data_IF_723266133826
#
_entry.id   IF_723266133826
#
_cell.length_a   1.000
_cell.length_b   1.000
_cell.length_c   1.000
_cell.angle_alpha   90.00
_cell.angle_beta   90.00
_cell.angle_gamma   90.00
#
_symmetry.space_group_name_H-M   'P 1'
#
loop_
_entity.id
_entity.type
_entity.pdbx_description
1 polymer ?
#
# COMPACT_ATOMS: atom_id res chain seq x y z
N UNK A 1 5.54 -2.82 -2.64
CA UNK A 1 6.20 -2.49 -3.97
C UNK A 1 6.21 -0.49 -4.04
N UNK A 2 5.23 -0.11 -4.07
CA UNK A 2 5.16 1.67 -4.57
C UNK A 2 6.09 1.78 -3.41
N UNK A 3 5.89 1.42 -1.82
CA UNK A 3 7.05 2.13 -0.83
C UNK A 3 8.47 2.08 -1.25
N UNK A 4 8.78 0.45 -1.46
CA UNK A 4 10.13 -0.13 -1.95
C UNK A 4 10.85 0.96 -2.99
N UNK A 5 10.23 1.15 -4.29
CA UNK A 5 10.84 1.64 -5.37
C UNK A 5 10.62 3.47 -5.51
N UNK A 6 9.56 3.71 -4.47
CA UNK A 6 9.77 5.69 -4.52
C UNK A 6 10.71 6.05 -3.52
N UNK A 7 11.04 4.78 -2.22
CA UNK A 7 11.50 5.06 -1.41
C UNK A 7 13.56 4.75 -2.29
N UNK A 8 13.44 3.44 -2.97
CA UNK A 8 15.01 3.66 -3.63
C UNK A 8 15.36 4.28 -4.37
N UNK A 9 14.93 5.06 -5.25
CA UNK A 9 14.80 6.22 -6.03
C UNK A 9 15.03 7.25 -5.57
N UNK A 10 14.17 8.01 -4.34
CA UNK A 10 14.42 8.78 -3.44
C UNK A 10 15.59 8.73 -2.97
N UNK A 11 16.54 7.77 -2.40
CA UNK A 11 17.65 7.53 -1.98
C UNK A 11 18.68 7.67 -3.07
N UNK A 12 18.74 7.06 -4.45
CA UNK A 12 19.64 6.75 -5.49
C UNK A 12 19.83 8.58 -5.79
N UNK A 13 19.05 9.52 -5.81
CA UNK A 13 18.70 10.84 -6.12
C UNK A 13 19.49 11.34 -4.32
N UNK A 14 20.34 11.30 -3.97
CA UNK A 14 20.72 12.34 -2.63
C UNK A 14 21.88 11.19 -2.63
N UNK A 15 22.30 10.12 -3.54
CA UNK A 15 23.68 9.87 -3.74
C UNK A 15 24.13 8.72 -3.22
N UNK A 16 22.91 7.68 -2.95
CA UNK A 16 23.12 6.58 -2.39
C UNK A 16 23.01 5.24 -3.37
N UNK A 17 23.98 4.89 -3.64
CA UNK A 17 24.03 3.29 -4.25
C UNK A 17 23.00 2.32 -3.91
N UNK A 18 21.92 2.19 -4.55
CA UNK A 18 20.46 1.75 -4.48
C UNK A 18 20.49 0.37 -4.99
N UNK A 19 20.99 -0.99 -4.62
CA UNK A 19 20.62 -2.20 -5.59
C UNK A 19 18.80 -2.56 -4.63
N UNK A 20 17.80 -2.78 -5.53
CA UNK A 20 16.85 -3.51 -5.32
C UNK A 20 16.64 -4.79 -5.78
N UNK A 21 16.12 -6.18 -4.84
CA UNK A 21 15.89 -7.61 -4.81
C UNK A 21 14.33 -7.67 -5.13
N UNK A 22 14.18 -8.40 -5.75
CA UNK A 22 12.87 -9.14 -6.16
C UNK A 22 12.60 -9.89 -6.82
N UNK A 23 11.52 -10.98 -6.67
CA UNK A 23 11.10 -12.31 -7.31
C UNK A 23 10.60 -11.51 -8.59
N UNK A 24 10.64 -12.39 -10.30
CA UNK A 24 10.56 -11.95 -11.69
C UNK A 24 9.01 -13.43 -11.35
N UNK A 25 8.21 -12.97 -10.90
CA UNK A 25 6.61 -13.46 -11.23
C UNK A 25 6.42 -13.37 -12.15
N UNK A 26 6.08 -14.69 -12.66
CA UNK A 26 5.30 -15.20 -14.16
C UNK A 26 6.23 -15.23 -15.32
N UNK A 27 7.32 -14.78 -14.85
CA UNK A 27 8.51 -14.65 -15.91
C UNK A 27 8.60 -13.48 -16.56
N UNK A 28 7.88 -12.39 -15.96
CA UNK A 28 8.24 -10.94 -16.68
C UNK A 28 9.42 -10.45 -16.15
N UNK A 29 10.14 -9.72 -17.21
CA UNK A 29 11.44 -8.96 -16.96
C UNK A 29 11.12 -7.83 -16.58
N UNK A 30 10.24 -7.01 -15.98
CA UNK A 30 9.96 -5.59 -16.33
C UNK A 30 9.03 -5.78 -14.54
N UNK A 31 9.07 -4.50 -14.40
CA UNK A 31 8.28 -4.22 -13.05
C UNK A 31 7.21 -3.53 -13.32
N UNK A 32 6.18 -3.10 -12.50
CA UNK A 32 4.94 -2.67 -13.07
C UNK A 32 4.33 -1.04 -13.25
N UNK A 33 5.86 -0.44 -13.85
CA UNK A 33 6.35 0.94 -13.80
C UNK A 33 7.71 0.87 -13.85
N UNK A 34 8.23 2.10 -14.85
CA UNK A 34 9.64 2.16 -15.18
C UNK A 34 9.94 2.93 -13.93
N UNK A 35 11.39 2.60 -13.27
CA UNK A 35 12.48 2.37 -12.46
C UNK A 35 13.09 3.57 -13.17
N UNK A 36 13.56 4.55 -11.76
CA UNK A 36 14.90 5.16 -12.21
C UNK A 36 16.09 5.14 -12.73
N UNK A 37 16.86 4.84 -13.81
CA UNK A 37 18.22 4.24 -14.04
C UNK A 37 19.36 4.32 -12.84
N UNK A 38 19.24 4.97 -11.92
CA UNK A 38 20.03 5.38 -11.19
C UNK A 38 20.05 3.86 -9.61
N UNK A 39 18.32 3.53 -9.82
CA UNK A 39 18.46 2.15 -9.06
C UNK A 39 18.87 1.06 -9.85
N UNK A 40 19.76 0.17 -9.25
CA UNK A 40 19.89 -1.11 -10.38
C UNK A 40 18.79 -2.13 -9.46
N UNK A 41 18.48 -2.77 -10.32
CA UNK A 41 17.13 -4.10 -10.32
C UNK A 41 18.23 -5.12 -10.59
N UNK A 42 17.51 -5.90 -9.18
CA UNK A 42 18.20 -7.76 -9.58
C UNK A 42 16.80 -8.81 -9.48
N UNK A 43 15.93 -8.82 -10.20
CA UNK A 43 15.11 -9.60 -10.57
C UNK A 43 15.28 -11.06 -10.36
N UNK A 44 15.15 -11.93 -9.44
CA UNK A 44 15.68 -13.41 -9.45
C UNK A 44 14.16 -14.14 -10.29
N UNK A 45 14.50 -14.95 -11.56
CA UNK A 45 13.56 -15.86 -11.90
C UNK A 45 12.36 -16.33 -10.47
N UNK A 46 11.17 -16.44 -10.97
CA UNK A 46 10.57 -16.84 -10.15
C UNK A 46 8.71 -17.59 -11.22
N UNK A 47 8.91 -18.67 -11.59
CA UNK A 47 8.20 -19.40 -12.30
C UNK A 47 7.04 -19.67 -11.67
N UNK A 48 6.00 -19.47 -12.12
CA UNK A 48 4.65 -19.92 -11.58
C UNK A 48 4.66 -21.54 -11.74
N UNK A 49 4.19 -22.18 -10.54
CA UNK A 49 3.92 -23.60 -10.63
C UNK A 49 2.06 -24.26 -10.39
N UNK A 50 1.97 -24.96 -11.50
CA UNK A 50 0.46 -25.56 -10.99
C UNK A 50 0.34 -25.93 -9.86
N UNK A 51 -0.95 -26.34 -9.74
CA UNK A 51 -1.07 -26.61 -7.91
C UNK A 51 -0.66 -26.21 -6.89
N UNK A 52 0.08 -25.21 -7.01
CA UNK A 52 1.09 -24.67 -5.87
C UNK A 52 0.19 -23.96 -4.24
N UNK A 53 0.15 -24.43 -3.69
CA UNK A 53 -0.21 -23.61 -2.50
C UNK A 53 0.19 -22.21 -1.82
N UNK A 54 -0.43 -21.45 -1.41
CA UNK A 54 0.06 -19.72 -1.11
C UNK A 54 1.12 -19.83 0.35
N UNK A 55 1.00 -21.25 0.47
CA UNK A 55 1.91 -21.83 2.17
C UNK A 55 3.33 -21.98 1.20
N UNK A 56 3.32 -22.78 0.14
CA UNK A 56 4.42 -23.29 -0.30
C UNK A 56 4.85 -22.07 -1.42
N UNK A 57 4.49 -21.57 -2.00
CA UNK A 57 4.55 -20.27 -2.69
C UNK A 57 5.12 -19.46 -1.66
N UNK A 58 4.73 -19.03 -0.61
CA UNK A 58 5.77 -18.23 0.56
C UNK A 58 7.07 -18.95 0.40
N UNK A 59 6.76 -20.04 0.85
CA UNK A 59 8.04 -20.86 1.24
C UNK A 59 9.08 -20.64 -0.02
N UNK A 60 8.34 -21.51 -0.78
CA UNK A 60 9.82 -20.77 -2.00
C UNK A 60 10.39 -19.71 -2.13
N UNK A 61 9.07 -18.60 -2.31
CA UNK A 61 10.09 -17.16 -2.18
C UNK A 61 11.19 -17.17 -1.62
N UNK A 62 10.64 -17.09 -0.34
CA UNK A 62 12.12 -17.47 0.82
C UNK A 62 12.99 -17.68 0.32
N UNK A 63 13.08 -19.15 -0.05
CA UNK A 63 14.48 -19.90 -0.30
C UNK A 63 14.59 -19.84 -1.94
N UNK A 64 13.73 -19.13 -2.65
CA UNK A 64 14.59 -18.53 -3.61
C UNK A 64 15.23 -17.63 -3.55
N UNK A 65 14.66 -16.46 -3.18
CA UNK A 65 15.56 -15.71 -2.35
C UNK A 65 16.60 -15.60 -1.99
N UNK A 66 16.64 -16.76 -0.53
CA UNK A 66 17.92 -17.09 0.18
C UNK A 66 18.95 -16.95 -0.59
N UNK A 67 18.54 -18.09 -1.89
CA UNK A 67 19.71 -18.80 -2.73
C UNK A 67 20.66 -18.16 -3.31
N UNK A 68 19.82 -16.50 -4.13
CA UNK A 68 20.41 -15.78 -5.45
C UNK A 68 20.66 -14.97 -4.61
N UNK A 69 20.47 -14.66 -3.09
CA UNK A 69 20.91 -13.07 -2.24
C UNK A 69 22.45 -13.08 -1.71
N UNK A 70 22.99 -12.55 -1.89
CA UNK A 70 24.48 -12.53 -0.50
C UNK A 70 24.34 -10.79 -0.04
N UNK A 71 24.21 -10.96 1.45
CA UNK A 71 24.16 -10.12 2.44
C UNK A 71 25.68 -9.20 2.29
N UNK A 72 26.82 -9.76 2.16
CA UNK A 72 27.93 -9.53 2.37
C UNK A 72 28.52 -8.56 1.13
N UNK A 73 27.62 -8.55 -0.21
CA UNK A 73 28.16 -7.65 -0.77
C UNK A 73 27.24 -6.07 -0.83
N UNK A 74 26.86 -5.75 0.65
CA UNK A 74 26.16 -4.21 1.12
C UNK A 74 25.86 -3.80 2.22
N UNK A 75 26.30 -2.89 2.39
CA UNK A 75 26.81 -2.13 3.74
C UNK A 75 25.41 -2.00 4.74
N UNK A 76 24.28 -1.68 4.45
CA UNK A 76 23.25 -2.11 4.44
C UNK A 76 22.33 -3.24 3.82
N UNK A 77 21.00 -3.87 4.69
CA UNK A 77 20.43 -4.55 4.20
C UNK A 77 18.80 -4.42 4.53
N UNK A 78 17.81 -3.71 4.04
CA UNK A 78 16.80 -3.31 4.02
C UNK A 78 15.46 -4.07 3.92
N UNK A 79 14.69 -5.41 4.36
CA UNK A 79 14.00 -5.78 3.95
C UNK A 79 12.41 -5.27 4.34
N UNK A 80 11.35 -5.35 2.81
CA UNK A 80 10.26 -4.27 3.27
C UNK A 80 9.16 -5.66 3.56
N UNK A 81 9.17 -6.62 3.80
CA UNK A 81 7.86 -7.85 3.34
C UNK A 81 8.49 -8.54 4.19
N UNK A 82 7.77 -9.77 4.70
CA UNK A 82 8.17 -11.22 5.66
C UNK A 82 8.95 -12.23 4.77
N UNK A 83 8.84 -11.84 3.20
CA UNK A 83 9.54 -13.10 2.35
C UNK A 83 10.99 -12.23 2.90
N UNK A 84 11.21 -11.55 2.48
CA UNK A 84 12.54 -10.60 2.23
C UNK A 84 13.18 -10.90 3.74
N UNK A 85 12.16 -10.28 4.84
CA UNK A 85 13.09 -10.46 6.27
C UNK A 85 13.66 -12.04 6.44
N UNK A 86 12.69 -12.94 6.25
CA UNK A 86 13.31 -14.31 6.18
C UNK A 86 14.32 -15.15 5.02
N UNK A 87 14.26 -14.36 3.54
CA UNK A 87 15.21 -14.45 2.54
C UNK A 87 16.78 -14.23 3.51
N UNK A 88 17.26 -13.23 3.81
CA UNK A 88 18.28 -12.04 3.83
C UNK A 88 19.07 -12.38 4.72
N UNK A 89 18.44 -12.98 6.05
CA UNK A 89 19.11 -12.66 7.27
C UNK A 89 19.32 -11.68 8.05
N UNK A 90 20.24 -11.28 8.46
CA UNK A 90 20.82 -10.07 9.09
C UNK A 90 20.16 -8.85 8.01
N UNK A 91 19.18 -8.51 8.78
CA UNK A 91 19.00 -7.06 8.18
C UNK A 91 18.34 -5.90 8.94
N UNK A 92 17.84 -4.85 8.54
CA UNK A 92 17.08 -3.64 9.05
C UNK A 92 15.24 -4.43 8.51
N UNK A 93 14.18 -4.24 9.29
CA UNK A 93 12.93 -4.32 8.94
C UNK A 93 12.08 -3.15 8.87
N UNK A 94 11.98 -2.72 7.49
CA UNK A 94 10.22 -1.55 7.30
C UNK A 94 8.95 -3.04 7.87
N UNK A 95 8.08 -2.09 8.99
CA UNK A 95 6.97 -3.02 8.88
C UNK A 95 5.73 -1.91 8.82
N UNK A 96 4.89 -2.36 7.49
CA UNK A 96 4.05 -1.51 7.19
C UNK A 96 2.57 -1.97 7.71
N UNK A 97 2.53 -3.12 8.05
CA UNK A 97 1.37 -3.87 9.21
C UNK A 97 1.67 -5.06 9.17
N UNK A 98 1.31 -5.67 10.58
CA UNK A 98 1.01 -7.24 10.92
C UNK A 98 -0.10 -7.58 10.33
N UNK A 99 0.06 -9.10 9.72
CA UNK A 99 -0.57 -9.58 9.02
C UNK A 99 -0.92 -10.88 10.02
N UNK A 100 -2.38 -11.28 10.10
CA UNK A 100 -2.41 -12.35 11.26
C UNK A 100 -2.77 -13.72 10.22
N UNK A 101 -2.03 -14.73 10.44
CA UNK A 101 -1.83 -15.83 9.90
C UNK A 101 -2.44 -17.34 10.69
N UNK A 102 -3.02 -18.48 10.29
CA UNK A 102 -3.60 -19.13 10.70
C UNK A 102 -3.25 -20.66 10.17
N UNK A 103 -1.93 -20.44 9.34
CA UNK A 103 -1.15 -21.63 8.84
C UNK A 103 0.12 -21.44 9.74
N UNK A 104 0.37 -22.37 10.73
CA UNK A 104 1.71 -22.72 11.71
C UNK A 104 2.66 -22.29 11.40
N UNK A 105 3.47 -22.53 9.51
CA UNK A 105 4.98 -21.95 9.02
C UNK A 105 4.65 -20.64 8.85
N UNK A 106 3.51 -20.37 8.57
CA UNK A 106 3.37 -18.48 8.04
C UNK A 106 3.20 -17.69 9.24
N UNK A 107 2.67 -18.38 10.58
CA UNK A 107 2.87 -17.88 11.52
C UNK A 107 4.24 -17.81 12.21
N UNK A 108 5.08 -18.78 11.76
CA UNK A 108 6.53 -18.47 12.66
C UNK A 108 7.05 -17.94 11.85
N UNK A 109 6.72 -17.59 10.34
CA UNK A 109 7.55 -16.40 9.36
C UNK A 109 7.68 -15.40 9.44
N UNK A 110 5.91 -15.10 9.96
CA UNK A 110 5.53 -13.66 10.38
C UNK A 110 6.51 -13.31 11.86
N UNK A 111 6.18 -14.37 12.83
CA UNK A 111 6.81 -13.84 14.14
C UNK A 111 8.35 -13.70 13.90
N UNK A 112 9.10 -14.38 13.34
CA UNK A 112 10.96 -14.50 12.37
C UNK A 112 10.85 -12.95 11.57
N UNK A 113 10.13 -12.66 11.01
CA UNK A 113 10.12 -11.50 10.49
C UNK A 113 9.49 -10.28 11.09
N UNK A 114 9.55 -10.30 12.62
CA UNK A 114 9.49 -9.49 13.30
C UNK A 114 10.88 -9.16 14.19
N UNK A 115 11.15 -10.32 14.53
CA UNK A 115 11.90 -11.20 15.73
C UNK A 115 13.20 -10.88 15.53
N UNK A 116 13.61 -11.15 14.37
CA UNK A 116 15.30 -11.34 13.58
C UNK A 116 15.68 -10.02 13.39
N UNK A 117 15.10 -9.32 12.80
CA UNK A 117 15.86 -8.58 12.43
C UNK A 117 16.78 -7.62 13.35
N UNK A 118 17.55 -7.00 12.77
CA UNK A 118 18.82 -6.28 14.21
C UNK A 118 18.01 -5.07 14.59
N UNK A 119 17.35 -4.19 13.57
CA UNK A 119 16.25 -3.00 13.87
C UNK A 119 15.00 -2.99 12.87
N UNK A 120 14.17 -2.41 13.37
CA UNK A 120 13.02 -2.33 13.26
C UNK A 120 12.80 -0.45 12.45
N UNK A 121 11.89 -0.46 11.22
CA UNK A 121 10.83 0.78 10.88
C UNK A 121 9.66 0.66 11.42
N UNK A 122 8.57 1.41 11.81
CA UNK A 122 7.43 1.35 11.54
C UNK A 122 6.77 2.41 10.82
N UNK A 123 5.80 2.19 9.90
CA UNK A 123 5.25 3.30 8.91
C UNK A 123 4.31 4.07 9.56
N UNK A 124 4.07 3.94 10.92
CA UNK A 124 3.10 4.75 11.47
C UNK A 124 3.34 4.42 13.38
N UNK A 125 3.03 5.08 13.82
CA UNK A 125 2.99 5.32 15.44
C UNK A 125 2.22 3.81 15.61
N UNK A 126 1.07 3.94 15.60
CA UNK A 126 -0.20 2.73 15.61
C UNK A 126 0.12 1.72 15.05
N UNK A 127 1.19 0.69 13.87
CA UNK A 127 1.77 -0.22 13.62
C UNK A 127 3.34 -0.34 14.46
N UNK A 128 3.71 0.86 15.55
CA UNK A 128 4.90 0.49 16.51
C UNK A 128 4.35 0.22 17.65
N UNK A 129 3.01 0.54 17.85
CA UNK A 129 2.58 0.34 19.10
C UNK A 129 2.14 -1.09 19.41
N UNK A 130 1.71 -1.74 18.09
CA UNK A 130 1.24 -3.17 17.73
C UNK A 130 2.55 -3.98 17.84
N UNK A 131 3.72 -3.32 17.42
CA UNK A 131 5.09 -4.20 17.24
C UNK A 131 5.35 -4.31 18.55
N UNK A 132 4.89 -3.44 19.48
CA UNK A 132 5.49 -2.91 21.31
C UNK A 132 4.47 -4.02 21.55
N UNK A 133 3.25 -3.65 21.49
CA UNK A 133 2.24 -4.53 22.50
C UNK A 133 2.41 -6.20 22.12
N UNK A 134 2.99 -6.77 20.73
CA UNK A 134 2.89 -7.89 20.46
C UNK A 134 4.30 -8.81 20.97
N UNK A 135 5.80 -7.88 20.95
CA UNK A 135 7.18 -8.41 20.83
C UNK A 135 7.84 -7.24 22.22
N UNK A 136 7.08 -6.59 22.39
CA UNK A 136 8.04 -5.77 23.35
C UNK A 136 9.06 -4.53 22.47
N UNK A 137 9.25 -4.78 21.70
CA UNK A 137 10.28 -4.23 20.52
C UNK A 137 9.78 -2.41 20.51
N UNK A 138 10.51 -1.40 20.63
CA UNK A 138 10.29 -0.28 20.06
C UNK A 138 10.43 0.67 19.00
N UNK A 139 10.14 0.11 17.89
CA UNK A 139 10.48 0.50 16.10
C UNK A 139 10.62 1.86 16.36
N UNK A 140 11.94 2.66 15.21
CA UNK A 140 11.56 3.98 15.01
C UNK A 140 10.01 4.43 13.99
N UNK A 141 9.90 5.26 14.21
CA UNK A 141 8.91 5.69 13.43
C UNK A 141 9.35 6.68 12.04
N UNK A 142 9.55 6.25 11.05
CA UNK A 142 9.54 6.81 9.91
C UNK A 142 8.22 6.57 8.85
N UNK A 143 7.43 7.84 8.50
CA UNK A 143 6.08 7.72 7.99
C UNK A 143 6.64 7.29 6.44
N UNK A 144 5.81 7.27 5.45
CA UNK A 144 6.19 6.90 4.10
C UNK A 144 5.86 8.19 3.33
N UNK A 145 6.72 8.80 2.43
CA UNK A 145 6.85 9.72 1.10
C UNK A 145 5.23 9.82 0.79
N UNK A 146 5.41 10.78 -0.37
CA UNK A 146 3.96 10.90 -1.24
C UNK A 146 4.14 11.31 -2.31
N UNK A 147 3.95 10.79 -3.49
CA UNK A 147 4.52 11.22 -4.78
C UNK A 147 2.91 12.80 -5.50
N UNK A 148 3.15 13.14 -3.87
CA UNK A 148 2.54 14.61 -4.76
C UNK A 148 2.48 15.36 -5.39
N UNK A 149 3.40 15.66 -6.23
CA UNK A 149 3.40 16.57 -7.57
C UNK A 149 2.65 15.88 -8.93
N UNK A 150 3.28 14.45 -8.94
CA UNK A 150 2.79 13.38 -9.64
C UNK A 150 1.21 13.51 -9.93
N UNK A 151 0.25 13.44 -8.57
CA UNK A 151 -0.94 13.69 -8.41
C UNK A 151 -1.54 15.05 -8.41
N UNK A 152 -1.01 16.11 -8.14
CA UNK A 152 -1.38 17.21 -7.88
C UNK A 152 -1.02 17.62 -9.93
N UNK A 153 -0.06 17.60 -10.17
CA UNK A 153 0.00 17.97 -11.59
C UNK A 153 -1.66 17.25 -12.80
N UNK A 154 -1.74 15.88 -12.68
CA UNK A 154 -2.82 15.14 -13.28
C UNK A 154 -4.33 16.34 -12.63
N UNK A 155 -4.71 16.70 -11.69
CA UNK A 155 -5.52 17.62 -11.27
C UNK A 155 -5.51 19.18 -11.41
N UNK A 156 -4.34 19.80 -12.32
CA UNK A 156 -3.93 20.61 -12.84
C UNK A 156 -4.56 20.89 -13.73
N UNK A 157 -5.17 22.51 -13.78
CA UNK A 157 -5.64 22.74 -15.44
C UNK A 157 -5.05 23.57 -16.64
N UNK A 158 -3.57 22.33 -16.56
CA UNK A 158 -3.16 22.27 -17.76
C UNK A 158 -4.00 21.91 -18.85
N UNK A 159 -3.85 22.05 -20.03
CA UNK A 159 -4.51 21.46 -21.19
C UNK A 159 -4.50 19.69 -20.83
N UNK A 160 -3.66 19.69 -21.17
CA UNK A 160 -3.34 17.79 -21.21
C UNK A 160 -3.70 17.25 -20.01
N UNK A 161 -3.21 17.59 -18.72
CA UNK A 161 -4.39 17.57 -17.84
C UNK A 161 -5.90 16.87 -17.80
N UNK A 162 -6.29 18.39 -18.14
CA UNK A 162 -7.73 18.16 -18.15
C UNK A 162 -8.66 17.21 -19.41
N UNK A 163 -7.55 17.17 -20.46
CA UNK A 163 -7.63 16.11 -21.58
C UNK A 163 -7.57 14.97 -21.00
N UNK A 164 -6.99 14.42 -19.76
CA UNK A 164 -6.48 13.11 -19.61
C UNK A 164 -7.54 12.91 -18.77
N UNK A 165 -8.15 13.94 -17.69
CA UNK A 165 -9.01 13.55 -17.02
C UNK A 165 -11.11 13.13 -17.67
N UNK A 166 -10.78 14.09 -18.76
CA UNK A 166 -12.18 13.85 -19.59
C UNK A 166 -12.19 12.42 -20.26
N UNK A 167 -11.01 12.13 -20.65
CA UNK A 167 -11.01 10.55 -21.21
C UNK A 167 -11.39 9.79 -19.99
N UNK A 168 -11.37 9.90 -19.11
CA UNK A 168 -12.07 9.27 -18.18
C UNK A 168 -13.21 9.14 -17.42
N UNK A 169 -13.20 10.77 -17.10
CA UNK A 169 -15.10 10.65 -17.25
C UNK A 169 -15.80 10.73 -18.07
N UNK A 170 -15.24 10.47 -19.75
CA UNK A 170 -16.09 10.49 -20.81
C UNK A 170 -16.38 8.74 -20.79
N UNK A 171 -15.86 8.31 -20.35
CA UNK A 171 -15.50 6.62 -19.72
C UNK A 171 -16.41 6.25 -19.17
N UNK A 172 -16.01 6.58 -17.69
CA UNK A 172 -16.62 6.57 -16.90
C UNK A 172 -17.70 6.88 -15.90
N UNK A 173 -18.14 8.57 -16.35
CA UNK A 173 -19.22 9.29 -15.92
C UNK A 173 -18.64 9.80 -14.59
N UNK A 174 -19.03 10.00 -13.70
CA UNK A 174 -18.75 10.60 -12.56
C UNK A 174 -18.81 9.03 -12.04
N UNK A 175 -17.79 9.23 -10.47
CA UNK A 175 -18.00 8.09 -9.95
C UNK A 175 -17.10 8.58 -8.89
N UNK A 176 -17.25 7.47 -7.73
CA UNK A 176 -16.61 6.79 -6.32
C UNK A 176 -15.39 5.86 -7.06
N UNK A 177 -14.20 6.29 -6.58
CA UNK A 177 -13.20 5.35 -6.91
C UNK A 177 -12.27 5.05 -5.34
N UNK A 178 -12.50 3.66 -5.88
CA UNK A 178 -11.39 2.70 -4.89
C UNK A 178 -10.28 2.35 -5.46
N UNK A 179 -9.07 2.37 -5.13
CA UNK A 179 -8.00 2.15 -5.68
C UNK A 179 -7.52 0.32 -4.95
N UNK A 180 -7.54 -0.36 -5.28
CA UNK A 180 -7.13 -2.05 -4.65
C UNK A 180 -7.91 -2.80 -5.27
N UNK A 181 -7.08 -4.17 -4.68
CA UNK A 181 -7.64 -5.41 -5.28
C UNK A 181 -9.16 -5.40 -4.39
N UNK A 182 -10.10 -6.34 -5.08
CA UNK A 182 -11.64 -6.84 -4.25
C UNK A 182 -10.87 -8.10 -3.54
N UNK A 183 -10.56 -7.74 -1.76
CA UNK A 183 -10.21 -8.25 -0.67
C UNK A 183 -10.77 -7.58 0.74
N UNK A 184 -10.92 -8.54 1.87
CA UNK A 184 -11.62 -8.75 2.99
C UNK A 184 -10.61 -6.89 3.58
N UNK A 185 -9.55 -6.78 3.87
CA UNK A 185 -8.74 -6.10 4.11
C UNK A 185 -9.14 -4.72 3.77
N UNK A 186 -9.74 -4.72 2.36
CA UNK A 186 -9.85 -3.32 1.66
C UNK A 186 -11.63 -2.88 1.82
N UNK A 187 -12.17 -3.82 2.48
CA UNK A 187 -13.65 -3.47 2.83
C UNK A 187 -14.25 -3.13 1.50
N UNK A 188 -13.62 -4.60 0.82
CA UNK A 188 -15.00 -3.63 -0.80
C UNK A 188 -16.03 -3.85 -0.55
N UNK A 189 -16.61 -5.46 0.05
CA UNK A 189 -18.05 -5.31 0.18
C UNK A 189 -18.76 -4.30 1.16
N UNK A 190 -18.54 -3.60 1.99
CA UNK A 190 -18.55 -3.01 2.77
C UNK A 190 -19.48 -1.64 2.04
N UNK A 191 -17.95 -0.72 0.89
CA UNK A 191 -18.04 -0.30 0.13
C UNK A 191 -19.11 -0.43 -0.83
N UNK A 192 -19.31 -1.63 -1.51
CA UNK A 192 -20.51 -1.81 -2.19
C UNK A 192 -21.69 -1.82 -1.68
N UNK A 193 -21.86 -2.13 -0.49
CA UNK A 193 -23.20 -2.25 0.64
C UNK A 193 -23.55 -0.26 0.25
N UNK A 194 -22.17 0.59 0.96
CA UNK A 194 -22.31 1.69 1.45
C UNK A 194 -23.04 2.62 -0.42
N UNK A 195 -22.62 2.19 -1.31
CA UNK A 195 -22.47 2.38 -2.49
C UNK A 195 -23.87 2.37 -3.13
N UNK A 196 -24.61 1.15 -2.56
CA UNK A 196 -25.71 0.77 -2.88
C UNK A 196 -27.17 1.53 -2.45
N UNK A 197 -26.96 1.83 -1.23
CA UNK A 197 -27.59 3.49 -0.78
C UNK A 197 -27.47 4.60 -0.97
N UNK A 198 -26.38 4.79 -1.45
CA UNK A 198 -25.95 6.23 -2.15
C UNK A 198 -26.53 6.45 -3.78
N UNK A 199 -26.56 5.12 -4.39
CA UNK A 199 -26.95 4.93 -5.97
C UNK A 199 -28.77 5.10 -5.82
N UNK A 200 -29.51 5.00 -4.81
CA UNK A 200 -30.66 5.63 -4.72
C UNK A 200 -30.79 6.99 -4.78
N UNK A 201 -29.93 7.65 -4.44
CA UNK A 201 -29.75 9.12 -4.43
C UNK A 201 -29.28 9.77 -5.55
N UNK A 202 -28.59 9.03 -6.18
CA UNK A 202 -27.45 9.81 -7.04
C UNK A 202 -27.40 8.49 -8.16
N UNK A 203 -28.00 7.96 -8.79
CA UNK A 203 -28.07 6.53 -9.79
C UNK A 203 -27.31 6.81 -10.82
N UNK A 204 -26.64 8.32 -11.12
CA UNK A 204 -25.81 8.73 -12.27
C UNK A 204 -24.17 7.85 -11.91
N UNK A 205 -24.19 8.49 -10.61
CA UNK A 205 -22.67 7.71 -10.16
C UNK A 205 -22.26 6.63 -10.26
N UNK A 206 -21.26 6.15 -11.22
CA UNK A 206 -20.88 4.62 -10.64
C UNK A 206 -19.75 4.46 -9.53
N UNK A 207 -19.97 3.34 -9.14
CA UNK A 207 -18.24 2.56 -8.43
C UNK A 207 -17.55 2.57 -8.98
N UNK A 208 -16.16 2.39 -8.84
CA UNK A 208 -15.03 1.97 -10.19
C UNK A 208 -14.13 1.67 -9.03
N UNK A 209 -13.72 0.45 -8.96
CA UNK A 209 -12.15 -0.05 -8.69
C UNK A 209 -11.27 -0.41 -9.38
N UNK A 210 -10.42 0.05 -8.55
CA UNK A 210 -8.78 -0.04 -9.82
C UNK A 210 -8.11 -0.77 -9.15
N UNK A 211 -7.43 -1.72 -9.63
CA UNK A 211 -6.65 -2.85 -8.42
C UNK A 211 -7.06 -4.36 -8.97
N UNK A 212 -5.74 -5.13 -9.48
CA UNK A 212 -5.43 -6.67 -9.97
C UNK A 212 -5.82 -7.23 -8.55
N UNK A 213 -5.40 -8.50 -9.05
CA UNK A 213 -5.72 -9.97 -7.62
C UNK A 213 -3.99 -9.41 -7.19
N UNK A 214 -4.48 -10.02 -6.11
CA UNK A 214 -3.28 -9.51 -4.78
C UNK A 214 -2.71 -11.45 -4.62
N UNK A 215 -1.61 -11.74 -4.11
CA UNK A 215 -0.87 -12.54 -3.57
C UNK A 215 -1.83 -13.82 -2.91
N UNK A 216 -2.98 -13.20 -2.11
CA UNK A 216 -3.48 -14.12 -1.52
C UNK A 216 -4.54 -14.85 -2.39
N UNK A 217 -5.38 -15.93 -1.81
CA UNK A 217 -6.63 -16.70 -2.59
C UNK A 217 -7.74 -16.34 -1.83
N UNK A 218 -8.49 -15.00 -2.42
CA UNK A 218 -9.34 -14.46 -2.14
C UNK A 218 -10.94 -14.82 -3.09
N UNK A 219 -10.94 -15.93 -3.36
CA UNK A 219 -11.80 -16.32 -4.00
C UNK A 219 -13.07 -16.60 -3.46
N UNK A 220 -12.72 -16.72 -2.44
CA UNK A 220 -14.53 -16.99 -1.74
C UNK A 220 -14.89 -15.59 -1.49
N UNK A 221 -14.14 -14.65 -1.25
CA UNK A 221 -14.86 -13.40 -0.85
C UNK A 221 -15.07 -12.80 -1.68
N UNK A 222 -14.40 -13.22 -3.25
CA UNK A 222 -14.68 -11.95 -4.47
C UNK A 222 -16.21 -12.99 -5.33
N UNK A 223 -16.55 -14.37 -4.76
CA UNK A 223 -17.69 -15.17 -5.03
C UNK A 223 -18.78 -14.35 -4.20
N UNK A 224 -18.40 -14.06 -2.93
CA UNK A 224 -19.41 -13.48 -2.32
C UNK A 224 -19.62 -11.64 -2.61
N UNK A 225 -18.62 -11.30 -2.98
CA UNK A 225 -18.81 -9.42 -3.59
C UNK A 225 -19.64 -9.64 -4.83
N UNK A 226 -19.57 -10.79 -6.03
CA UNK A 226 -20.52 -10.82 -6.82
C UNK A 226 -21.90 -11.49 -6.39
N UNK A 227 -22.38 -12.35 -5.56
CA UNK A 227 -23.41 -12.83 -5.09
C UNK A 227 -24.30 -11.18 -4.83
N UNK A 228 -23.08 -11.09 -3.68
CA UNK A 228 -23.50 -9.32 -3.13
C UNK A 228 -23.93 -8.34 -3.77
N UNK A 229 -23.52 -7.96 -5.11
CA UNK A 229 -23.28 -7.61 -5.72
C UNK A 229 -24.72 -7.70 -6.86
N UNK A 230 -25.17 -8.98 -7.45
CA UNK A 230 -26.53 -9.22 -7.86
C UNK A 230 -27.63 -9.14 -6.81
N UNK A 231 -27.47 -9.68 -5.52
CA UNK A 231 -28.47 -8.92 -4.52
C UNK A 231 -29.27 -7.79 -4.81
N UNK A 232 -27.93 -6.94 -4.73
CA UNK A 232 -27.94 -5.29 -4.55
C UNK A 232 -28.44 -4.70 -6.00
N UNK A 233 -28.72 -5.37 -6.72
CA UNK A 233 -28.81 -4.54 -8.45
C UNK A 233 -28.08 -3.82 -8.70
N UNK A 234 -26.93 -3.83 -8.36
CA UNK A 234 -25.52 -3.00 -8.40
C UNK A 234 -24.36 -3.30 -9.48
N UNK A 235 -23.63 -2.54 -10.39
CA UNK A 235 -22.87 -2.97 -11.32
C UNK A 235 -21.84 -2.29 -11.44
N UNK A 236 -20.65 -2.48 -10.15
CA UNK A 236 -19.39 -1.49 -10.02
C UNK A 236 -18.29 -1.93 -11.49
N UNK A 237 -17.92 -1.12 -11.89
CA UNK A 237 -16.86 -1.29 -13.35
C UNK A 237 -15.37 -1.36 -12.54
N UNK A 238 -14.77 -2.55 -12.29
CA UNK A 238 -13.89 -3.31 -11.99
C UNK A 238 -13.16 -3.20 -13.44
N UNK A 239 -11.69 -2.50 -13.20
CA UNK A 239 -11.10 -1.78 -14.02
C UNK A 239 -9.59 -2.74 -14.16
N UNK A 240 -9.60 -3.59 -13.09
CA UNK A 240 -8.06 -4.53 -13.45
C UNK A 240 -7.07 -3.63 -12.75
N UNK A 241 -5.65 -4.00 -12.92
CA UNK A 241 -4.80 -3.14 -13.34
C UNK A 241 -4.61 -2.27 -14.32
N UNK A 242 -4.35 -1.24 -13.89
CA UNK A 242 -4.26 0.46 -14.13
C UNK A 242 -3.13 0.88 -14.22
N UNK A 243 -2.77 1.22 -15.58
CA UNK A 243 -1.29 1.70 -16.03
C UNK A 243 -0.53 2.87 -14.94
N UNK A 244 0.78 2.58 -14.32
CA UNK A 244 1.16 3.41 -13.64
C UNK A 244 1.01 4.83 -14.01
N UNK A 245 0.88 5.32 -14.77
CA UNK A 245 1.23 6.37 -15.59
C UNK A 245 -0.02 6.87 -16.03
N UNK A 246 -1.28 6.29 -15.86
CA UNK A 246 -2.77 6.71 -16.38
C UNK A 246 -3.47 6.37 -14.50
N UNK A 247 -3.30 5.77 -13.88
CA UNK A 247 -3.51 6.31 -12.13
C UNK A 247 -3.52 7.31 -11.52
N UNK A 248 -2.75 8.75 -11.94
CA UNK A 248 -2.83 9.49 -11.61
C UNK A 248 -4.06 10.27 -12.03
N UNK A 249 -4.67 10.97 -13.27
CA UNK A 249 -5.54 10.90 -13.91
C UNK A 249 -6.93 10.12 -13.64
N UNK A 250 -6.58 9.13 -13.20
CA UNK A 250 -8.25 8.57 -13.13
C UNK A 250 -8.43 8.64 -11.59
N UNK A 251 -7.49 9.11 -10.62
CA UNK A 251 -7.46 9.56 -9.08
C UNK A 251 -7.97 11.10 -9.36
N UNK A 252 -7.28 11.64 -10.43
CA UNK A 252 -7.69 13.23 -10.34
C UNK A 252 -9.24 13.50 -10.70
N UNK A 253 -9.80 12.49 -11.58
CA UNK A 253 -10.85 12.86 -12.30
C UNK A 253 -12.17 12.27 -11.46
N UNK A 254 -11.61 11.33 -10.68
CA UNK A 254 -12.33 11.02 -9.47
C UNK A 254 -13.45 12.12 -8.47
N UNK A 255 -15.06 11.76 -8.36
CA UNK A 255 -15.58 12.89 -7.56
C UNK A 255 -15.04 12.80 -5.92
N UNK A 256 -15.00 11.35 -5.64
CA UNK A 256 -14.95 11.00 -4.45
C UNK A 256 -13.75 9.79 -4.34
N UNK A 257 -12.83 9.84 -3.01
CA UNK A 257 -12.36 8.51 -3.12
C UNK A 257 -12.22 7.62 -2.62
N UNK A 258 -12.95 6.63 -2.02
CA UNK A 258 -13.38 5.92 -0.81
C UNK A 258 -12.22 5.16 -0.30
N UNK A 259 -11.75 5.02 0.84
CA UNK A 259 -11.11 4.23 1.92
C UNK A 259 -11.21 3.27 2.70
N UNK A 260 -12.30 2.93 2.15
CA UNK A 260 -13.34 1.61 3.59
C UNK A 260 -12.17 0.11 4.34
N UNK A 261 -11.00 1.23 3.79
CA UNK A 261 -10.07 -0.21 4.74
C UNK A 261 -10.13 -0.65 6.31
N UNK A 262 -10.21 -2.12 6.37
CA UNK A 262 -10.36 -2.43 7.68
C UNK A 262 -9.16 -2.52 8.29
N UNK A 263 -7.93 -2.57 7.63
CA UNK A 263 -6.96 -2.74 8.21
C UNK A 263 -6.07 -2.01 7.44
N UNK A 264 -5.05 -1.20 7.94
CA UNK A 264 -3.83 -0.40 7.47
C UNK A 264 -2.67 -0.04 7.91
N UNK A 265 -1.59 0.46 7.61
CA UNK A 265 -0.15 0.87 8.42
C UNK A 265 0.07 2.45 8.12
N UNK A 266 -0.72 3.30 6.73
CA UNK A 266 -0.54 4.25 6.50
C UNK A 266 -1.78 5.08 5.71
N UNK A 267 -2.16 4.00 4.62
CA UNK A 267 -2.47 4.58 3.21
C UNK A 267 -2.50 5.42 2.22
N UNK A 268 -1.04 5.17 1.65
CA UNK A 268 -0.89 6.03 0.47
C UNK A 268 -1.65 6.13 -0.77
N UNK A 269 -2.55 5.08 -0.74
CA UNK A 269 -3.58 5.48 -2.20
C UNK A 269 -4.65 6.89 -1.50
N UNK A 270 -4.70 6.98 -0.01
CA UNK A 270 -5.38 7.96 -0.15
C UNK A 270 -5.23 9.41 -0.05
N UNK A 271 -4.19 9.27 0.08
CA UNK A 271 -2.49 10.34 -0.03
C UNK A 271 -2.64 11.00 -0.81
N UNK A 272 -2.52 9.87 -2.10
CA UNK A 272 -2.28 9.85 -3.16
C UNK A 272 -3.84 10.93 -3.76
N UNK A 273 -4.71 10.53 -3.55
CA UNK A 273 -5.85 11.01 -3.51
C UNK A 273 -6.28 12.77 -2.97
N UNK A 274 -5.41 12.53 -2.17
CA UNK A 274 -5.85 14.08 -1.39
C UNK A 274 -4.66 14.74 -1.93
N UNK A 275 -3.73 14.31 -2.98
CA UNK A 275 -2.49 15.06 -3.44
C UNK A 275 -3.20 15.79 -4.79
N UNK A 276 -4.25 14.82 -4.97
CA UNK A 276 -4.93 15.34 -6.73
C UNK A 276 -6.03 16.26 -5.94
N UNK A 277 -6.16 16.95 -4.94
CA UNK A 277 -7.29 17.50 -4.15
C UNK A 277 -8.79 16.95 -4.26
N UNK A 278 -9.02 15.30 -4.44
CA UNK A 278 -10.05 14.56 -4.12
C UNK A 278 -10.73 14.74 -2.65
N UNK A 279 -11.78 14.72 -2.48
CA UNK A 279 -12.03 14.24 -1.25
C UNK A 279 -11.88 12.98 -0.72
N UNK A 280 -11.62 12.33 0.06
CA UNK A 280 -11.47 11.46 0.97
C UNK A 280 -12.72 10.61 1.91
N UNK A 281 -13.02 9.71 1.65
CA UNK A 281 -13.34 9.12 2.65
C UNK A 281 -13.41 7.86 3.32
N UNK A 282 -12.96 7.31 4.27
CA UNK A 282 -12.50 6.78 4.93
C UNK A 282 -12.59 5.89 5.95
N UNK A 283 -12.17 4.64 6.65
CA UNK A 283 -13.08 4.02 7.65
C UNK A 283 -12.24 4.83 9.27
N UNK A 284 -12.92 4.92 10.32
CA UNK A 284 -13.05 4.87 11.49
C UNK A 284 -11.44 4.06 12.22
N UNK A 285 -10.18 4.13 11.71
CA UNK A 285 -9.64 3.29 12.21
C UNK A 285 -7.99 4.70 12.99
N UNK A 286 -7.70 3.93 14.15
CA UNK A 286 -6.75 5.06 15.00
C UNK A 286 -5.58 5.34 13.88
N UNK A 287 -5.07 4.57 13.41
CA UNK A 287 -4.35 4.57 12.34
C UNK A 287 -4.41 6.06 11.47
N UNK A 288 -5.46 5.49 10.51
CA UNK A 288 -6.39 6.67 9.64
C UNK A 288 -6.53 8.01 10.49
N UNK A 289 -7.10 8.06 11.80
CA UNK A 289 -6.64 9.05 12.80
C UNK A 289 -5.49 10.03 12.80
N UNK A 290 -4.41 8.99 12.94
CA UNK A 290 -3.16 9.44 13.12
C UNK A 290 -2.70 10.29 12.10
N UNK A 291 -2.82 9.18 10.91
CA UNK A 291 -2.32 9.89 9.85
C UNK A 291 -2.74 10.92 8.91
N UNK A 292 -4.61 10.99 8.94
CA UNK A 292 -5.22 11.91 8.36
C UNK A 292 -5.60 12.98 8.83
N UNK A 293 -5.44 12.91 10.27
CA UNK A 293 -6.49 13.80 11.06
C UNK A 293 -7.62 14.39 10.84
N UNK A 294 -7.89 15.63 10.58
CA UNK A 294 -9.31 16.00 9.96
C UNK A 294 -8.80 16.62 8.30
N UNK A 295 -7.77 16.10 7.45
CA UNK A 295 -8.14 16.31 6.30
C UNK A 295 -9.01 15.27 5.18
N UNK A 296 -9.89 14.14 5.97
CA UNK A 296 -10.39 13.20 5.48
C UNK A 296 -11.81 13.22 6.18
N UNK A 297 -13.08 12.57 5.57
CA UNK A 297 -14.54 12.09 6.59
C UNK A 297 -13.76 11.01 6.78
N UNK A 298 -14.49 10.64 8.08
CA UNK A 298 -14.61 9.12 8.61
C UNK A 298 -15.79 8.38 8.79
N UNK A 299 -16.07 6.86 8.59
CA UNK A 299 -17.07 6.34 8.62
C UNK A 299 -16.78 5.05 9.01
N UNK A 300 -18.15 4.30 10.32
CA UNK A 300 -17.22 3.36 11.46
C UNK A 300 -17.95 2.20 10.62
N UNK A 301 -19.95 2.74 9.97
CA UNK A 301 -20.40 1.72 9.43
C UNK A 301 -20.91 1.81 8.45
N UNK A 302 -21.55 0.85 7.46
CA UNK A 302 -21.83 1.01 6.11
C UNK A 302 -23.22 2.28 5.59
N UNK A 303 -23.58 2.35 6.93
CA UNK A 303 -24.97 3.83 6.84
C UNK A 303 -23.53 4.89 6.66
N UNK A 304 -22.89 5.10 7.75
CA UNK A 304 -22.06 6.36 7.29
C UNK A 304 -21.70 6.57 6.79
N UNK A 305 -21.05 5.69 6.19
CA UNK A 305 -19.98 5.36 4.77
C UNK A 305 -20.84 6.40 3.55
N UNK A 306 -22.09 5.79 3.36
CA UNK A 306 -23.39 6.18 2.34
C UNK A 306 -23.31 7.62 2.52
N UNK A 307 -23.41 8.17 4.03
CA UNK A 307 -23.73 9.69 4.48
C UNK A 307 -22.58 10.44 3.98
N UNK A 308 -21.52 9.85 4.63
CA UNK A 308 -20.27 10.72 4.44
C UNK A 308 -19.26 10.37 2.61
N UNK A 309 -20.32 9.82 2.10
CA UNK A 309 -19.90 9.53 0.48
C UNK A 309 -20.10 10.55 -0.30
N UNK A 310 -21.86 10.61 0.29
CA UNK A 310 -22.33 11.84 -0.53
C UNK A 310 -22.57 13.20 -0.07
N UNK A 311 -22.06 13.57 1.47
CA UNK A 311 -21.29 14.67 1.48
C UNK A 311 -20.17 15.19 1.08
N UNK A 312 -19.70 13.92 0.62
CA UNK A 312 -18.01 14.33 0.03
C UNK A 312 -17.97 14.77 -1.35
N UNK A 313 -19.39 14.36 -2.16
CA UNK A 313 -19.77 14.74 -3.46
C UNK A 313 -20.08 16.17 -3.38
N UNK A 314 -19.96 17.01 -2.45
CA UNK A 314 -20.06 18.31 -2.46
C UNK A 314 -18.31 18.71 -1.52
N UNK A 315 -17.38 18.82 -1.70
CA UNK A 315 -16.14 18.91 -1.44
C UNK A 315 -16.33 19.97 -0.22
N UNK A 316 -15.85 20.02 1.02
CA UNK A 316 -15.46 21.17 1.67
C UNK A 316 -13.94 21.83 1.31
N UNK A 317 -14.23 23.34 0.66
CA UNK A 317 -12.55 23.49 0.28
C UNK A 317 -11.41 23.73 1.39
N UNK A 318 -11.75 23.88 2.49
CA UNK A 318 -10.62 23.83 4.01
C UNK A 318 -10.05 22.59 3.86
N UNK A 319 -11.15 21.52 3.71
CA UNK A 319 -10.76 20.07 3.99
C UNK A 319 -9.62 19.31 2.71
N UNK A 320 -10.06 20.31 1.36
CA UNK A 320 -9.62 19.71 0.43
C UNK A 320 -7.99 20.23 0.48
N UNK A 321 -7.95 21.48 0.81
CA UNK A 321 -6.84 22.18 1.14
C UNK A 321 -5.35 21.64 2.46
N UNK A 322 -6.64 20.90 3.15
CA UNK A 322 -5.39 20.35 4.36
C UNK A 322 -5.34 19.11 4.22
N UNK A 323 -5.83 18.29 3.17
CA UNK A 323 -4.85 17.37 2.51
C UNK A 323 -4.48 17.52 1.70
N UNK A 324 -4.13 18.43 1.22
CA UNK A 324 -3.08 18.91 0.14
C UNK A 324 -1.74 19.01 1.00
N UNK A 325 -2.26 19.99 1.59
CA UNK A 325 -0.62 20.89 2.68
C UNK A 325 -0.21 19.59 3.33
N UNK A 326 -1.36 18.56 4.03
CA UNK A 326 -0.73 17.19 4.74
C UNK A 326 0.02 16.30 3.55
N UNK A 327 -0.46 15.87 2.69
CA UNK A 327 0.60 15.20 1.57
C UNK A 327 1.57 15.77 0.97
N UNK A 328 1.28 17.19 0.84
CA UNK A 328 2.73 17.68 0.37
C UNK A 328 3.95 18.02 1.51
N UNK A 329 3.52 17.69 2.67
CA UNK A 329 4.07 17.88 3.99
C UNK A 329 5.42 16.74 4.06
N UNK A 330 4.93 15.23 3.49
CA UNK A 330 5.49 13.64 3.34
C UNK A 330 5.68 13.48 1.90
N UNK A 331 7.12 14.06 2.17
CA UNK A 331 7.87 13.80 0.61
C UNK A 331 9.22 13.03 0.87
N UNK A 332 9.09 12.05 -0.62
CA UNK A 332 10.07 10.89 -0.31
C UNK A 332 11.22 10.94 0.29
N UNK A 333 12.10 12.09 -0.78
CA UNK A 333 13.03 12.86 -0.19
C UNK A 333 13.45 12.85 1.41
N UNK A 334 12.04 13.33 2.28
CA UNK A 334 13.09 13.64 4.28
C UNK A 334 12.39 11.86 4.15
N UNK A 335 11.82 10.88 3.43
CA UNK A 335 12.13 9.81 4.39
C UNK A 335 12.96 9.16 4.16
N UNK A 336 13.66 9.27 2.87
CA UNK A 336 14.98 9.08 2.29
C UNK A 336 16.13 9.01 3.34
N UNK A 337 15.76 10.37 3.50
CA UNK A 337 17.20 11.10 4.40
C UNK A 337 16.78 10.86 5.99
N UNK A 338 15.80 10.44 6.70
CA UNK A 338 15.06 10.28 7.85
C UNK A 338 15.59 8.37 7.97
N UNK A 339 15.71 7.56 6.86
CA UNK A 339 16.56 6.55 6.63
C UNK A 339 17.96 6.10 7.03
N UNK A 340 18.65 7.19 5.92
CA UNK A 340 19.95 7.16 6.22
C UNK A 340 20.37 7.74 7.58
N UNK A 341 19.76 8.41 8.64
CA UNK A 341 19.98 9.00 9.88
C UNK A 341 19.51 7.86 10.73
N UNK A 342 18.44 6.80 10.63
CA UNK A 342 18.38 5.52 11.32
C UNK A 342 20.04 4.62 10.42
N UNK A 343 19.69 4.51 9.39
CA UNK A 343 20.64 3.76 9.27
C UNK A 343 22.09 3.98 9.52
N UNK A 344 22.56 4.85 10.02
CA UNK A 344 24.01 5.69 10.62
C UNK A 344 24.02 5.07 12.04
N UNK A 345 23.12 5.22 12.59
CA UNK A 345 22.35 4.61 14.26
C UNK A 345 22.77 3.23 14.58
N UNK A 346 21.74 2.80 13.47
CA UNK A 346 22.05 1.34 13.09
C UNK A 346 22.96 0.88 12.27
N UNK A 347 24.44 0.74 12.44
CA UNK A 347 25.42 -0.12 11.42
C UNK A 347 25.00 -1.71 11.62
N UNK A 348 25.53 -2.39 10.10
CA UNK A 348 24.90 -4.03 9.75
C UNK A 348 25.81 -4.82 10.95
N UNK A 349 25.53 -5.54 11.60
CA UNK A 349 26.25 -6.18 12.79
C UNK A 349 27.22 -7.00 12.06
N UNK A 350 28.48 -7.32 12.40
CA UNK A 350 29.35 -7.77 11.43
C UNK A 350 29.43 -9.09 11.30
N UNK A 351 29.10 -9.79 12.84
CA UNK A 351 29.04 -11.11 13.25
C UNK A 351 27.18 -11.66 13.18
N UNK A 352 27.22 -12.84 12.54
CA UNK A 352 25.99 -13.24 12.21
C UNK A 352 25.27 -13.36 14.25
N UNK A 353 24.26 -12.32 14.11
CA UNK A 353 23.41 -12.12 15.26
C UNK A 353 23.37 -13.81 16.02
N UNK A 354 23.26 -14.07 17.16
CA UNK A 354 22.63 -15.78 17.90
C UNK A 354 21.22 -15.73 17.27
N UNK A 355 20.61 -16.58 16.53
CA UNK A 355 19.23 -16.88 16.37
C UNK A 355 18.86 -17.01 17.74
N UNK A 356 17.56 -16.01 17.72
CA UNK A 356 17.01 -15.76 19.13
C UNK A 356 15.91 -17.36 18.91
N UNK A 357 16.54 -18.47 19.21
CA UNK A 357 15.64 -19.47 19.20
C UNK A 357 15.70 -19.90 20.77
N UNK A 358 14.68 -19.12 21.49
CA UNK A 358 13.98 -19.80 22.56
C UNK A 358 13.23 -18.52 23.18
N UNK A 359 11.48 -18.03 22.69
CA UNK A 359 10.65 -17.62 23.96
C UNK A 359 9.74 -18.62 23.92
N UNK A 360 9.67 -19.52 24.96
CA UNK A 360 8.86 -20.24 25.68
C UNK A 360 9.29 -19.38 26.84
N UNK A 361 7.36 -18.25 26.50
CA UNK A 361 7.29 -18.25 28.02
C UNK A 361 5.53 -17.29 27.29
#
# INVERSE_FOLDING_TARGET
MVHTLNLAEAMARIGVDVTVWSLARGGDDGFFRNVDPAVTLRLVPFPDRENETITDRIVRSIDTLRDAFDTSAYDIVHAQDCISANAVGTCIRTIHHLDQFTTPILVECHKKAVVNPYARICVSRAVADEVHHGWGFTPDVIPNGVAYQRFADAASVMPEAVEARDRWTGKLGEYVLAVGGIEPRKGSIDLLNAYALLRERHPELSLVFAGGETLFDYRDYRAEFDRRRTELDVEPIVLGNVPDDELPTLVAASRVFAFPSVKEGFGLAAMEALSAGRPVVTRELPILREVFGDAVAYASTVPELAEALEDALTPDPARVEAGRSLAASLTWEDAALRHLEFYARHPMPRDPLPTHVDASR
#
